data_IF_547453899866
#
_entry.id   IF_547453899866
#
_cell.length_a   1.000
_cell.length_b   1.000
_cell.length_c   1.000
_cell.angle_alpha   90.00
_cell.angle_beta   90.00
_cell.angle_gamma   90.00
#
_symmetry.space_group_name_H-M   'P 1'
#
loop_
_entity.id
_entity.type
_entity.pdbx_description
1 polymer ?
#
# COMPACT_ATOMS: atom_id res chain seq x y z
N UNK A 1 36.66 -25.60 -22.05
CA UNK A 1 35.62 -25.82 -22.42
C UNK A 1 35.51 -24.45 -22.40
N UNK A 2 35.15 -23.62 -23.39
CA UNK A 2 35.13 -22.65 -23.36
C UNK A 2 32.94 -22.17 -23.88
N UNK A 3 32.35 -21.78 -22.57
CA UNK A 3 30.44 -21.79 -22.53
C UNK A 3 31.27 -20.32 -24.16
N UNK A 4 30.21 -21.16 -25.15
CA UNK A 4 30.26 -20.40 -26.55
C UNK A 4 28.49 -19.86 -26.05
N UNK A 5 28.11 -18.83 -25.24
CA UNK A 5 26.66 -18.50 -25.00
C UNK A 5 26.37 -17.74 -26.42
N UNK A 6 25.48 -18.95 -27.11
CA UNK A 6 25.01 -18.08 -28.54
C UNK A 6 24.14 -17.00 -28.12
N UNK A 7 24.80 -15.80 -28.77
CA UNK A 7 24.00 -14.64 -28.21
C UNK A 7 22.68 -14.45 -28.34
N UNK A 8 21.60 -13.71 -29.02
CA UNK A 8 20.07 -14.38 -28.97
C UNK A 8 19.95 -13.79 -30.40
N UNK A 9 19.64 -14.38 -31.49
CA UNK A 9 19.30 -13.18 -32.86
C UNK A 9 18.60 -12.47 -32.72
N UNK A 10 18.49 -11.68 -33.66
CA UNK A 10 17.86 -10.07 -33.92
C UNK A 10 16.31 -10.21 -33.54
N UNK A 11 15.57 -11.73 -34.26
CA UNK A 11 14.47 -12.08 -34.36
C UNK A 11 14.08 -12.62 -32.75
N UNK A 12 14.79 -13.24 -31.80
CA UNK A 12 14.57 -13.00 -30.44
C UNK A 12 14.91 -12.20 -29.53
N UNK A 13 15.78 -11.15 -29.96
CA UNK A 13 15.61 -9.54 -28.94
C UNK A 13 14.16 -8.87 -29.45
N UNK A 14 13.82 -8.85 -30.57
CA UNK A 14 12.74 -8.62 -31.11
C UNK A 14 11.69 -9.29 -29.73
N UNK A 15 11.52 -9.94 -30.16
CA UNK A 15 10.20 -10.79 -29.44
C UNK A 15 10.21 -10.76 -27.95
N UNK A 16 11.48 -10.50 -27.75
CA UNK A 16 11.44 -10.25 -25.85
C UNK A 16 11.37 -8.77 -25.85
N UNK A 17 11.66 -7.58 -26.73
CA UNK A 17 10.96 -6.22 -26.55
C UNK A 17 9.58 -5.91 -26.57
N UNK A 18 9.02 -6.51 -27.76
CA UNK A 18 7.35 -6.64 -27.96
C UNK A 18 6.84 -7.42 -26.98
N UNK A 19 7.17 -8.22 -25.78
CA UNK A 19 6.41 -9.26 -24.96
C UNK A 19 7.06 -8.13 -23.57
N UNK A 20 7.74 -7.22 -23.68
CA UNK A 20 8.61 -6.24 -22.66
C UNK A 20 7.06 -5.52 -22.27
N UNK A 21 6.94 -5.41 -20.68
CA UNK A 21 5.78 -4.66 -20.07
C UNK A 21 5.81 -3.27 -20.35
N UNK A 22 4.98 -2.59 -20.94
CA UNK A 22 5.04 -0.79 -21.46
C UNK A 22 5.06 0.02 -20.11
N UNK A 23 6.33 0.57 -19.96
CA UNK A 23 6.82 1.35 -18.79
C UNK A 23 5.95 2.60 -18.45
N UNK A 24 5.60 2.99 -19.43
CA UNK A 24 5.08 4.08 -19.89
C UNK A 24 3.31 4.35 -19.01
N UNK A 25 2.80 3.07 -19.17
CA UNK A 25 1.27 3.38 -18.79
C UNK A 25 1.00 4.44 -18.01
N UNK A 26 -0.30 4.77 -18.17
CA UNK A 26 -0.98 5.50 -16.88
C UNK A 26 -1.67 4.52 -16.15
N UNK A 27 -1.51 5.14 -14.69
CA UNK A 27 -2.77 4.43 -13.94
C UNK A 27 -4.21 4.54 -14.28
N UNK A 28 -4.76 3.38 -14.57
CA UNK A 28 -6.01 3.39 -15.26
C UNK A 28 -7.47 3.50 -14.30
N UNK A 29 -7.99 4.25 -14.61
CA UNK A 29 -9.23 4.57 -13.62
C UNK A 29 -9.85 4.16 -12.66
N UNK A 30 -9.87 2.42 -13.10
CA UNK A 30 -9.94 1.16 -11.91
C UNK A 30 -9.33 1.12 -10.71
N UNK A 31 -8.31 1.38 -11.10
CA UNK A 31 -6.89 1.07 -10.26
C UNK A 31 -6.82 2.34 -9.07
N UNK A 32 -6.87 3.55 -9.88
CA UNK A 32 -7.36 5.09 -8.76
C UNK A 32 -8.36 4.85 -8.04
N UNK A 33 -9.37 4.48 -8.45
CA UNK A 33 -11.06 3.91 -7.78
C UNK A 33 -10.66 2.71 -6.28
N UNK A 34 -9.60 1.80 -6.94
CA UNK A 34 -9.60 0.61 -6.43
C UNK A 34 -8.48 1.31 -5.20
N UNK A 35 -7.16 2.28 -5.29
CA UNK A 35 -6.74 2.66 -4.58
C UNK A 35 -7.21 3.30 -3.33
N UNK A 36 -7.98 4.84 -3.68
CA UNK A 36 -8.86 5.14 -3.20
C UNK A 36 -9.71 4.67 -2.27
N UNK A 37 -11.03 3.92 -2.81
CA UNK A 37 -11.46 3.23 -1.84
C UNK A 37 -11.24 2.32 -0.45
N UNK A 38 -9.25 1.67 -1.18
CA UNK A 38 -8.89 0.93 -0.05
C UNK A 38 -8.56 1.83 0.86
N UNK A 39 -7.94 2.86 0.82
CA UNK A 39 -7.92 3.83 1.79
C UNK A 39 -8.65 4.17 2.70
N UNK A 40 -9.78 4.80 1.67
CA UNK A 40 -11.14 5.34 2.70
C UNK A 40 -11.94 4.10 3.36
N UNK A 41 -11.35 2.80 3.22
CA UNK A 41 -12.00 1.36 4.13
C UNK A 41 -10.86 1.71 4.85
N UNK A 42 -9.76 1.85 4.99
CA UNK A 42 -9.03 1.93 6.39
C UNK A 42 -8.94 3.15 7.19
N UNK A 43 -9.35 4.02 6.87
CA UNK A 43 -9.43 5.24 7.35
C UNK A 43 -10.77 5.13 8.28
N UNK A 44 -11.97 4.84 7.32
CA UNK A 44 -13.19 4.85 7.99
C UNK A 44 -13.18 3.29 9.51
N UNK A 45 -12.36 2.17 8.75
CA UNK A 45 -12.69 1.05 9.40
C UNK A 45 -11.43 1.39 11.06
N UNK A 46 -10.61 2.22 11.13
CA UNK A 46 -9.82 2.40 12.21
C UNK A 46 -10.79 3.17 13.12
N UNK A 47 -11.05 4.76 12.61
CA UNK A 47 -11.92 5.45 12.93
C UNK A 47 -13.22 4.86 14.25
N UNK A 48 -14.23 4.09 13.18
CA UNK A 48 -15.23 3.41 13.89
C UNK A 48 -14.44 1.91 14.67
N UNK A 49 -13.45 1.50 15.03
CA UNK A 49 -13.15 0.58 15.29
C UNK A 49 -12.80 1.13 17.02
N UNK A 50 -11.60 2.29 16.87
CA UNK A 50 -11.54 3.24 17.95
C UNK A 50 -12.61 3.89 18.68
N UNK A 51 -13.88 4.02 18.18
CA UNK A 51 -14.84 4.90 18.74
C UNK A 51 -15.46 3.48 19.40
N UNK A 52 -15.64 1.86 18.65
CA UNK A 52 -16.69 1.72 19.58
C UNK A 52 -16.71 0.37 20.51
N UNK A 53 -14.87 0.91 21.59
CA UNK A 53 -14.99 0.16 22.84
C UNK A 53 -14.72 -1.06 22.41
N UNK A 54 -13.80 -1.45 21.80
CA UNK A 54 -13.61 -2.62 21.10
C UNK A 54 -13.51 -3.88 22.38
N UNK A 55 -13.34 -5.30 22.56
CA UNK A 55 -12.95 -5.93 23.66
C UNK A 55 -11.75 -6.29 23.16
N UNK A 56 -10.48 -6.09 23.93
CA UNK A 56 -9.04 -6.60 22.82
C UNK A 56 -8.93 -7.69 22.15
N UNK A 57 -9.41 -8.69 22.30
CA UNK A 57 -9.33 -10.00 21.07
C UNK A 57 -10.09 -9.14 19.49
N UNK A 58 -11.13 -7.97 19.73
CA UNK A 58 -12.19 -7.75 18.54
C UNK A 58 -10.72 -6.76 17.67
N UNK A 59 -10.36 -5.66 18.80
CA UNK A 59 -8.95 -4.71 18.80
C UNK A 59 -8.13 -5.25 17.52
N UNK A 60 -7.05 -6.03 18.16
CA UNK A 60 -6.31 -7.07 17.72
C UNK A 60 -6.47 -7.63 16.45
N UNK A 61 -7.98 -7.92 16.29
CA UNK A 61 -8.50 -8.33 14.60
C UNK A 61 -8.29 -7.30 13.61
N UNK A 62 -9.06 -6.54 14.34
CA UNK A 62 -9.13 -4.81 13.77
C UNK A 62 -7.38 -4.83 12.69
N UNK A 63 -6.48 -4.51 13.92
CA UNK A 63 -5.44 -4.32 13.86
C UNK A 63 -4.72 -5.14 12.51
N UNK A 64 -4.93 -6.77 12.91
CA UNK A 64 -4.11 -7.67 12.09
C UNK A 64 -5.04 -7.34 10.63
N UNK A 65 -6.00 -7.36 10.22
CA UNK A 65 -7.19 -6.77 9.43
C UNK A 65 -6.54 -5.47 8.53
N UNK A 66 -6.59 -4.63 9.38
CA UNK A 66 -5.73 -3.14 8.67
C UNK A 66 -4.51 -3.30 8.01
N UNK A 67 -3.23 -4.14 9.12
CA UNK A 67 -2.50 -4.68 8.27
C UNK A 67 -2.50 -5.10 7.17
N UNK A 68 -3.12 -6.81 7.21
CA UNK A 68 -2.90 -7.44 5.82
C UNK A 68 -3.70 -6.61 4.95
N UNK A 69 -4.76 -5.59 5.15
CA UNK A 69 -5.13 -4.71 4.08
C UNK A 69 -4.15 -4.11 3.60
N UNK A 70 -3.42 -3.47 4.26
CA UNK A 70 -2.33 -2.71 4.13
C UNK A 70 -0.82 -3.66 2.83
N UNK A 71 -0.78 -5.09 3.52
CA UNK A 71 -0.14 -5.29 2.67
C UNK A 71 -0.64 -5.92 1.28
N UNK A 72 -1.90 -6.48 1.61
CA UNK A 72 -2.50 -6.59 -0.27
C UNK A 72 -2.62 -5.79 -0.79
N UNK A 73 -2.75 -4.50 -0.17
CA UNK A 73 -2.79 -3.24 -0.99
C UNK A 73 -1.30 -2.80 -2.06
N UNK A 74 -0.24 -3.36 -0.94
CA UNK A 74 1.00 -3.17 -1.27
C UNK A 74 1.57 -4.12 -2.48
N UNK A 75 1.27 -5.47 -2.25
CA UNK A 75 1.17 -6.89 -3.17
C UNK A 75 0.09 -6.47 -4.39
N UNK A 76 -0.99 -5.72 -4.62
CA UNK A 76 -1.74 -5.48 -5.60
C UNK A 76 -1.12 -4.07 -6.27
N UNK A 77 -0.17 -3.24 -5.92
CA UNK A 77 0.60 -2.51 -6.12
C UNK A 77 1.67 -2.92 -6.86
N UNK A 78 2.63 -3.71 -5.96
CA UNK A 78 3.86 -4.42 -7.08
C UNK A 78 3.21 -5.01 -7.96
N UNK A 79 2.46 -5.44 -8.40
CA UNK A 79 1.17 -6.44 -9.52
C UNK A 79 1.36 -5.35 -10.63
N UNK A 80 0.69 -4.41 -9.81
CA UNK A 80 0.36 -3.15 -11.09
C UNK A 80 1.39 -2.46 -11.50
N UNK A 81 2.70 -2.61 -10.43
CA UNK A 81 3.62 -1.84 -11.37
C UNK A 81 4.78 -2.22 -11.60
N UNK A 82 4.30 -3.53 -12.63
CA UNK A 82 5.27 -4.02 -14.03
C UNK A 82 5.03 -2.75 -14.93
N UNK A 83 4.64 -1.25 -14.65
CA UNK A 83 4.89 -0.97 -15.37
C UNK A 83 6.36 0.39 -15.43
N UNK A 84 7.03 0.12 -13.70
CA UNK A 84 8.30 0.84 -13.32
C UNK A 84 8.83 0.33 -12.02
N UNK A 85 9.73 0.19 -11.87
CA UNK A 85 10.54 -0.16 -10.87
C UNK A 85 9.87 1.17 -9.84
N UNK A 86 10.08 0.72 -8.51
CA UNK A 86 9.51 1.77 -7.51
C UNK A 86 10.91 2.75 -7.25
N UNK A 87 10.47 4.16 -6.60
CA UNK A 87 11.94 5.26 -6.17
C UNK A 87 11.89 4.64 -4.62
N UNK A 88 13.33 4.94 -4.37
CA UNK A 88 13.44 5.04 -3.04
C UNK A 88 12.29 5.65 -1.93
N UNK A 89 11.63 7.03 -2.89
CA UNK A 89 10.26 7.04 -2.00
C UNK A 89 9.22 6.86 -2.21
N UNK A 90 9.09 6.59 -3.07
CA UNK A 90 7.70 5.41 -3.26
C UNK A 90 8.25 3.95 -2.28
N UNK A 91 8.76 3.28 -1.77
CA UNK A 91 9.19 2.26 -1.03
C UNK A 91 9.13 2.99 0.30
N UNK A 92 9.75 4.50 0.54
CA UNK A 92 9.42 5.06 1.73
C UNK A 92 8.28 5.08 2.32
N UNK A 93 7.43 5.72 1.57
CA UNK A 93 5.36 6.00 1.75
C UNK A 93 5.00 4.61 2.04
N UNK A 94 5.30 3.53 1.05
CA UNK A 94 4.66 1.96 1.61
C UNK A 94 5.11 1.59 3.03
N UNK A 95 6.58 1.68 3.19
CA UNK A 95 7.01 1.29 4.41
C UNK A 95 6.80 2.31 5.43
N UNK A 96 6.62 3.49 5.68
CA UNK A 96 5.84 4.52 6.03
C UNK A 96 4.47 4.35 6.89
N UNK A 97 3.68 4.14 5.83
CA UNK A 97 2.10 3.26 6.02
C UNK A 97 2.07 2.11 6.85
N UNK A 98 2.56 1.36 6.77
CA UNK A 98 2.97 -0.03 7.50
C UNK A 98 2.80 0.15 9.05
N UNK A 99 4.43 0.92 9.18
CA UNK A 99 5.28 1.16 10.52
C UNK A 99 4.04 1.92 11.29
N UNK A 100 3.36 3.43 10.42
CA UNK A 100 2.55 4.08 11.37
C UNK A 100 1.48 3.35 11.66
N UNK A 101 1.03 2.09 11.71
CA UNK A 101 -0.29 1.79 11.71
C UNK A 101 -0.34 1.02 13.00
N UNK A 102 1.12 1.53 13.62
CA UNK A 102 1.52 1.33 15.26
C UNK A 102 0.86 2.44 15.71
N UNK A 103 0.29 3.54 15.42
CA UNK A 103 -0.30 4.72 15.96
C UNK A 103 -2.19 4.27 16.46
N UNK A 104 -2.94 3.68 15.75
CA UNK A 104 -3.79 3.37 15.96
C UNK A 104 -3.92 2.09 16.30
N UNK A 105 -2.90 1.16 16.15
CA UNK A 105 -2.50 -0.07 17.02
C UNK A 105 -2.27 0.26 18.72
N UNK A 106 -2.12 0.84 18.91
CA UNK A 106 -1.65 1.31 20.59
C UNK A 106 -2.91 1.16 20.97
N UNK A 107 -3.88 2.33 20.82
CA UNK A 107 -4.94 2.53 21.36
C UNK A 107 -6.05 0.83 20.82
N UNK A 108 -6.26 -0.06 19.72
CA UNK A 108 -7.02 -0.71 19.82
C UNK A 108 -7.11 -2.18 20.54
N UNK A 109 -5.69 -2.46 20.71
CA UNK A 109 -4.96 -3.40 21.86
C UNK A 109 -4.48 -2.97 23.07
N UNK A 110 -4.33 -1.78 23.45
CA UNK A 110 -4.09 -1.43 24.83
C UNK A 110 -5.04 -0.88 25.50
N UNK A 111 -5.91 -0.41 24.95
CA UNK A 111 -6.65 1.26 25.25
C UNK A 111 -6.04 1.90 25.71
N UNK A 112 -4.78 2.05 24.92
CA UNK A 112 -3.88 3.17 25.91
C UNK A 112 -3.88 4.49 24.78
N UNK A 113 -4.81 4.84 24.13
CA UNK A 113 -5.42 6.14 23.07
C UNK A 113 -5.75 7.05 24.07
N UNK A 114 -5.66 8.43 23.27
CA UNK A 114 -6.58 9.36 23.52
C UNK A 114 -8.29 9.16 23.35
N UNK A 115 -8.72 9.64 23.95
CA UNK A 115 -10.32 9.46 24.30
C UNK A 115 -11.06 10.56 23.32
N UNK A 116 -10.69 11.08 22.55
CA UNK A 116 -11.20 12.00 21.96
C UNK A 116 -11.41 11.52 20.27
N UNK A 117 -12.66 11.61 19.55
CA UNK A 117 -12.95 11.66 18.31
C UNK A 117 -11.76 12.59 17.81
N UNK A 118 -11.17 13.61 17.92
CA UNK A 118 -9.99 14.30 16.77
C UNK A 118 -8.84 13.81 17.11
N UNK A 119 -8.76 12.69 18.21
CA UNK A 119 -7.66 12.00 18.44
C UNK A 119 -7.54 10.93 17.40
N UNK A 120 -8.55 10.38 17.86
CA UNK A 120 -9.03 8.81 17.12
C UNK A 120 -8.61 8.84 14.65
N UNK A 121 -9.12 9.99 14.94
CA UNK A 121 -9.45 10.79 13.40
C UNK A 121 -7.93 11.32 13.18
N UNK A 122 -7.19 11.81 14.11
CA UNK A 122 -5.27 12.07 13.92
C UNK A 122 -4.40 10.88 13.55
N UNK A 123 -4.79 9.50 14.44
CA UNK A 123 -4.38 8.75 14.45
C UNK A 123 -4.58 7.97 12.91
N UNK A 124 -5.87 7.55 12.94
CA UNK A 124 -5.80 6.58 11.56
C UNK A 124 -5.64 7.82 10.53
N UNK A 125 -5.41 8.91 10.40
CA UNK A 125 -5.16 9.39 9.33
C UNK A 125 -3.34 9.67 8.65
N UNK A 126 -2.80 9.30 10.13
CA UNK A 126 -1.56 9.45 9.93
C UNK A 126 -1.03 8.23 8.94
N UNK A 127 -1.36 6.87 8.69
CA UNK A 127 -0.73 5.70 7.94
C UNK A 127 -1.96 6.05 6.88
N UNK A 128 -3.28 6.49 6.76
CA UNK A 128 -3.51 6.79 5.67
C UNK A 128 -3.16 7.29 4.88
N UNK A 129 -2.58 8.56 5.32
CA UNK A 129 -2.36 9.58 4.47
C UNK A 129 -0.47 9.17 4.22
N UNK A 130 0.03 8.61 4.55
CA UNK A 130 1.42 8.29 4.27
C UNK A 130 1.25 6.94 2.76
N UNK A 131 0.00 6.51 3.28
CA UNK A 131 -0.40 5.39 1.44
C UNK A 131 -0.82 6.40 0.77
N UNK A 132 -1.85 7.66 0.79
CA UNK A 132 -2.07 8.04 0.07
C UNK A 132 -0.33 9.21 -0.75
N UNK A 133 0.21 9.70 0.17
CA UNK A 133 1.40 9.89 -0.35
C UNK A 133 2.22 8.97 -1.80
N UNK A 134 2.05 7.43 -1.39
CA UNK A 134 2.42 7.03 -2.36
C UNK A 134 1.80 6.50 -3.33
N UNK A 135 0.67 6.95 -3.30
CA UNK A 135 -0.49 7.02 -4.42
C UNK A 135 -0.34 8.13 -5.67
N UNK A 136 0.41 9.53 -5.30
CA UNK A 136 0.20 10.58 -5.33
C UNK A 136 1.54 10.66 -6.27
N UNK A 137 2.55 10.06 -5.53
CA UNK A 137 3.67 10.05 -6.70
C UNK A 137 3.77 9.16 -7.34
N UNK A 138 2.93 7.93 -7.26
CA UNK A 138 2.75 7.16 -8.33
C UNK A 138 1.88 7.32 -9.42
N UNK A 139 0.91 8.00 -9.17
CA UNK A 139 0.17 8.32 -10.28
C UNK A 139 0.17 9.62 -11.11
N UNK A 140 1.12 10.94 -10.55
CA UNK A 140 1.72 12.08 -10.95
C UNK A 140 2.65 11.27 -12.00
N UNK A 141 2.99 10.94 -12.41
CA UNK A 141 3.91 10.14 -13.45
C UNK A 141 3.63 9.37 -14.45
#
# INVERSE_FOLDING_TARGET
>A
MTYDESRPGAADQLAAIATAPDLSRPASARERAAGLATLAVLYAGLVVAMECDLPRPAGIAVFVAALALLLAWNNHHDGAARRRPQTRTENAARFAAVCLLALPGVDLIFGEGPDTLVAHLVAAAVPTAAAAVYLVLRWKR
#
